data_IF_288533732841
#
_entry.id   IF_288533732841
#
_cell.length_a   1.000
_cell.length_b   1.000
_cell.length_c   1.000
_cell.angle_alpha   90.00
_cell.angle_beta   90.00
_cell.angle_gamma   90.00
#
_symmetry.space_group_name_H-M   'P 1'
#
loop_
_entity.id
_entity.type
_entity.pdbx_description
1 polymer ?
#
# COMPACT_ATOMS: atom_id res chain seq x y z
N UNK A 1 -0.98 -17.88 -12.04
CA UNK A 1 0.48 -17.65 -11.18
C UNK A 1 0.46 -16.33 -11.02
N UNK A 2 0.63 -15.03 -11.10
CA UNK A 2 0.76 -14.11 -10.56
C UNK A 2 -0.50 -13.17 -9.44
N UNK A 3 -1.96 -14.21 -9.99
CA UNK A 3 -2.55 -13.17 -8.70
C UNK A 3 -2.62 -14.24 -7.32
N UNK A 4 -2.12 -15.03 -7.56
CA UNK A 4 -1.57 -16.08 -6.13
C UNK A 4 -0.20 -14.67 -5.47
N UNK A 5 0.44 -14.79 -6.41
CA UNK A 5 1.56 -14.04 -5.93
C UNK A 5 1.37 -12.68 -5.48
N UNK A 6 0.45 -11.91 -6.21
CA UNK A 6 0.04 -10.52 -6.12
C UNK A 6 -1.07 -10.52 -4.73
N UNK A 7 -1.93 -11.92 -4.59
CA UNK A 7 -2.83 -11.47 -3.46
C UNK A 7 -2.01 -11.91 -2.17
N UNK A 8 -0.98 -12.81 -2.30
CA UNK A 8 -0.04 -13.39 -0.87
C UNK A 8 0.93 -11.91 -0.56
N UNK A 9 1.61 -11.08 -1.47
CA UNK A 9 2.67 -10.05 -1.47
C UNK A 9 0.95 -9.00 -0.79
N UNK A 10 0.01 -8.66 -1.37
CA UNK A 10 -0.65 -7.62 -0.61
C UNK A 10 -1.52 -8.09 0.86
N UNK A 11 -1.77 -8.84 0.97
CA UNK A 11 -1.98 -9.89 2.39
C UNK A 11 -0.99 -9.56 3.66
N UNK A 12 0.39 -9.97 2.90
CA UNK A 12 1.98 -9.57 3.61
C UNK A 12 1.79 -8.19 4.12
N UNK A 13 1.80 -7.27 3.24
CA UNK A 13 1.77 -5.81 3.36
C UNK A 13 1.12 -5.09 4.14
N UNK A 14 -0.41 -5.79 3.85
CA UNK A 14 -1.57 -5.35 5.16
C UNK A 14 -1.48 -5.82 6.85
N UNK A 15 -1.01 -6.88 6.49
CA UNK A 15 -0.18 -7.52 8.02
C UNK A 15 0.30 -6.88 8.75
N UNK A 16 1.39 -6.79 7.88
CA UNK A 16 2.91 -5.99 8.61
C UNK A 16 2.53 -4.44 8.82
N UNK A 17 2.23 -3.76 8.02
CA UNK A 17 2.34 -2.28 7.92
C UNK A 17 0.84 -1.60 8.35
N UNK A 18 0.72 -0.87 9.57
CA UNK A 18 0.07 0.36 9.07
C UNK A 18 0.27 1.59 8.14
N UNK A 19 -0.47 1.85 7.41
CA UNK A 19 -0.64 2.89 6.41
C UNK A 19 -1.03 4.00 7.04
N UNK A 20 0.09 4.93 6.71
CA UNK A 20 -0.29 6.11 6.90
C UNK A 20 -0.12 7.70 5.85
N UNK A 21 -1.09 8.45 5.46
CA UNK A 21 -0.58 9.73 4.92
C UNK A 21 0.04 10.78 5.48
N UNK A 22 1.03 10.91 4.66
CA UNK A 22 2.26 12.34 5.52
C UNK A 22 1.44 13.59 6.01
N UNK A 23 0.02 14.01 5.18
CA UNK A 23 -0.38 15.35 4.99
C UNK A 23 -1.94 15.19 5.56
N UNK A 24 -2.23 14.08 6.41
CA UNK A 24 -3.86 13.94 6.33
C UNK A 24 -4.97 14.62 4.82
N UNK A 25 -4.39 14.65 4.25
CA UNK A 25 -4.96 14.63 2.99
C UNK A 25 -5.51 13.88 2.47
N UNK A 26 -6.74 14.01 1.56
CA UNK A 26 -7.44 12.84 0.97
C UNK A 26 -6.52 12.58 -0.21
N UNK A 27 -6.11 11.11 -0.70
CA UNK A 27 -5.51 10.85 -1.81
C UNK A 27 -6.34 11.63 -3.52
N UNK A 28 -5.19 12.02 -3.92
CA UNK A 28 -5.49 12.43 -5.25
C UNK A 28 -5.83 11.18 -6.22
N UNK A 29 -7.06 10.86 -6.76
CA UNK A 29 -7.41 9.16 -7.21
C UNK A 29 -7.57 9.79 -9.02
N UNK A 30 -7.09 10.86 -9.18
CA UNK A 30 -7.45 11.46 -10.11
C UNK A 30 -6.23 10.72 -11.34
N UNK A 31 -7.00 9.93 -12.74
CA UNK A 31 -6.18 9.35 -13.51
C UNK A 31 -5.47 10.20 -14.26
N UNK A 32 -4.04 9.60 -15.16
CA UNK A 32 -3.68 9.69 -16.06
C UNK A 32 -3.79 8.83 -17.20
N UNK A 33 -4.54 8.95 -18.15
CA UNK A 33 -4.50 8.60 -19.28
C UNK A 33 -3.46 7.97 -20.14
N UNK A 34 -3.81 6.63 -20.85
CA UNK A 34 -2.59 6.32 -21.65
C UNK A 34 -2.90 4.51 -21.61
N UNK A 35 -1.88 3.48 -21.77
CA UNK A 35 -2.19 2.02 -22.32
C UNK A 35 -2.18 1.70 -21.06
N UNK A 36 -1.96 2.00 -20.18
CA UNK A 36 -2.51 1.33 -18.61
C UNK A 36 -2.94 2.79 -17.73
N UNK A 37 -3.75 2.32 -16.50
CA UNK A 37 -4.31 3.18 -15.84
C UNK A 37 -3.54 3.41 -14.36
N UNK A 38 -2.90 5.10 -14.30
CA UNK A 38 -2.27 5.35 -13.33
C UNK A 38 -2.68 6.50 -12.67
N UNK A 39 -2.19 6.71 -11.30
CA UNK A 39 -2.58 7.84 -10.63
C UNK A 39 -1.98 9.21 -11.49
N UNK A 40 -2.50 10.40 -11.83
CA UNK A 40 -2.27 11.51 -12.18
C UNK A 40 -1.05 11.65 -11.52
N UNK A 41 -1.55 11.71 -9.70
CA UNK A 41 -0.16 12.31 -8.71
C UNK A 41 0.57 10.97 -8.17
N UNK A 42 1.58 10.10 -7.99
CA UNK A 42 1.89 9.28 -6.83
C UNK A 42 1.24 9.34 -5.57
N UNK A 43 0.66 8.21 -5.04
CA UNK A 43 0.55 8.15 -3.51
C UNK A 43 1.55 7.60 -2.79
N UNK A 44 2.18 8.43 -2.12
CA UNK A 44 3.06 8.45 -1.27
C UNK A 44 2.81 8.01 0.35
N UNK A 45 3.46 6.56 0.40
CA UNK A 45 2.38 6.05 1.64
C UNK A 45 3.21 6.02 3.06
N UNK A 46 3.81 6.33 4.28
CA UNK A 46 4.80 5.73 5.15
C UNK A 46 4.48 4.55 6.05
N UNK A 47 4.92 3.51 5.69
CA UNK A 47 4.08 2.19 6.44
C UNK A 47 5.44 2.14 7.88
N UNK A 48 4.14 1.96 8.71
CA UNK A 48 5.26 1.65 10.18
C UNK A 48 4.34 0.58 10.80
N UNK A 49 5.41 -0.56 11.53
CA UNK A 49 4.93 -1.41 11.67
C UNK A 49 3.66 -1.47 12.79
N UNK A 50 2.73 -2.31 12.22
CA UNK A 50 1.27 -2.74 13.08
C UNK A 50 1.53 -2.94 14.19
N UNK A 51 2.61 -3.74 15.19
CA UNK A 51 2.50 -4.83 15.68
C UNK A 51 3.58 -4.05 16.67
N UNK A 52 4.35 -3.75 18.00
CA UNK A 52 4.81 -3.16 18.32
C UNK A 52 6.16 -4.26 18.87
N UNK A 53 5.91 -5.45 18.94
CA UNK A 53 7.39 -6.47 18.70
C UNK A 53 6.94 -7.38 17.23
N UNK A 54 7.97 -7.56 16.68
CA UNK A 54 8.37 -7.87 15.44
C UNK A 54 8.03 -9.64 15.55
N UNK A 55 8.46 -10.07 16.86
CA UNK A 55 7.74 -11.30 17.18
C UNK A 55 6.54 -12.20 16.75
N UNK A 56 5.80 -10.61 17.28
CA UNK A 56 4.19 -10.93 17.01
C UNK A 56 3.93 -11.23 15.20
N UNK A 57 4.72 -11.41 14.24
CA UNK A 57 4.28 -11.63 12.95
C UNK A 57 4.37 -13.13 12.49
N UNK A 58 5.07 -13.94 13.26
CA UNK A 58 5.32 -15.17 13.59
C UNK A 58 4.54 -16.13 13.25
#
# INVERSE_FOLDING_TARGET
MAERMFMFLLATLLHCFDWKLPERKKPDLSEKFGIVIKLKNPLVVIPAPRLPDPKLYE
#
